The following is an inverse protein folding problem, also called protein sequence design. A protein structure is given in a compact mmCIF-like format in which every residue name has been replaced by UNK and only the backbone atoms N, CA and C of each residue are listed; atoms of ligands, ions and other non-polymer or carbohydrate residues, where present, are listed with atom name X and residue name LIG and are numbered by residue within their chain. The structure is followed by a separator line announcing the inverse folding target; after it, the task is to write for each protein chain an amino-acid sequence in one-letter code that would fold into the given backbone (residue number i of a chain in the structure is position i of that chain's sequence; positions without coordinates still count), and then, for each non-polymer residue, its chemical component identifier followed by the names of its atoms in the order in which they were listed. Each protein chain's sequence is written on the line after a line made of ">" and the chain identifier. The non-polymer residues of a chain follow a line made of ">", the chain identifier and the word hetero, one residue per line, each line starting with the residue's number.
data_IF_551003307391
#
_entry.id   IF_551003307391
#
_cell.length_a   1.000
_cell.length_b   1.000
_cell.length_c   1.000
_cell.angle_alpha   90.00
_cell.angle_beta   90.00
_cell.angle_gamma   90.00
#
_symmetry.space_group_name_H-M   'P 1'
#
loop_
_entity.id
_entity.type
_entity.pdbx_description
1 polymer ?
#
# COMPACT_ATOMS: atom_id res chain seq x y z
N UNK A 1 -14.98 -12.01 -14.24
CA UNK A 1 -14.18 -12.07 -15.68
C UNK A 1 -13.05 -11.22 -15.30
N UNK A 2 -12.17 -10.88 -14.16
CA UNK A 2 -11.37 -10.30 -14.24
C UNK A 2 -9.87 -11.05 -13.38
N UNK A 3 -10.29 -12.54 -13.69
CA UNK A 3 -9.10 -13.61 -13.44
C UNK A 3 -7.83 -13.51 -14.55
N UNK A 4 -8.42 -13.60 -15.24
CA UNK A 4 -7.57 -14.18 -16.72
C UNK A 4 -6.84 -13.42 -17.35
N UNK A 5 -6.30 -12.26 -16.52
CA UNK A 5 -5.78 -11.46 -17.16
C UNK A 5 -4.15 -11.35 -16.09
N UNK A 6 -4.10 -12.47 -15.65
CA UNK A 6 -2.80 -12.16 -14.18
C UNK A 6 -1.99 -14.17 -14.35
N UNK A 7 -2.21 -14.24 -15.39
CA UNK A 7 -1.16 -16.18 -15.45
C UNK A 7 -0.36 -15.22 -16.47
N UNK A 8 0.05 -14.20 -16.70
CA UNK A 8 1.32 -13.70 -17.61
C UNK A 8 2.06 -13.05 -16.73
N UNK A 9 2.85 -13.28 -15.30
CA UNK A 9 3.58 -12.61 -14.88
C UNK A 9 5.14 -13.35 -15.75
N UNK A 10 4.93 -14.07 -16.29
CA UNK A 10 6.09 -14.85 -17.06
C UNK A 10 5.98 -14.65 -18.40
N UNK A 11 5.08 -13.39 -18.84
CA UNK A 11 4.95 -13.03 -20.03
C UNK A 11 5.13 -11.06 -20.32
N UNK A 12 5.80 -10.38 -19.25
CA UNK A 12 6.43 -9.30 -19.10
C UNK A 12 7.25 -9.46 -19.95
N UNK A 13 6.81 -8.92 -21.05
CA UNK A 13 8.59 -8.48 -22.22
C UNK A 13 9.51 -8.12 -21.38
N UNK A 14 10.96 -8.26 -21.61
CA UNK A 14 11.79 -7.90 -21.23
C UNK A 14 12.79 -7.12 -21.90
N UNK A 15 12.63 -5.41 -21.55
CA UNK A 15 13.05 -4.63 -22.72
C UNK A 15 14.90 -4.97 -22.72
N UNK A 16 15.63 -5.10 -24.15
CA UNK A 16 16.58 -4.66 -23.79
C UNK A 16 16.90 -3.09 -24.07
N UNK A 17 17.79 -2.41 -23.05
CA UNK A 17 18.05 -1.26 -22.63
C UNK A 17 19.89 -0.80 -22.61
N UNK A 18 20.36 -1.66 -23.12
CA UNK A 18 22.00 -2.00 -23.35
C UNK A 18 23.23 -0.70 -23.48
N UNK A 19 21.83 -0.10 -24.50
CA UNK A 19 22.78 1.25 -25.39
C UNK A 19 22.60 2.60 -24.83
N UNK A 20 21.73 2.63 -23.83
CA UNK A 20 21.31 3.42 -23.15
C UNK A 20 22.19 4.24 -22.09
N UNK A 21 23.01 5.50 -22.25
CA UNK A 21 23.89 6.00 -21.23
C UNK A 21 22.97 6.33 -20.17
N UNK A 22 23.45 5.98 -18.95
CA UNK A 22 22.64 6.16 -17.36
C UNK A 22 23.75 7.25 -16.35
N UNK A 23 23.15 8.01 -16.07
CA UNK A 23 23.56 8.95 -14.90
C UNK A 23 22.79 8.46 -13.31
N UNK A 24 24.14 7.74 -12.54
CA UNK A 24 23.85 7.37 -10.93
C UNK A 24 23.02 8.50 -10.46
N UNK A 25 21.76 8.22 -10.19
CA UNK A 25 20.92 9.77 -9.32
C UNK A 25 21.27 9.60 -7.82
N UNK A 26 21.39 7.87 -7.31
CA UNK A 26 21.79 7.83 -5.95
C UNK A 26 21.57 5.96 -5.52
N UNK A 27 21.30 5.84 -4.32
CA UNK A 27 21.14 4.73 -3.98
C UNK A 27 20.94 4.44 -2.23
N UNK A 28 19.72 3.70 -2.17
CA UNK A 28 19.93 2.89 -0.98
C UNK A 28 20.25 1.72 -0.37
N UNK A 29 20.01 1.78 0.74
CA UNK A 29 19.82 0.12 1.60
C UNK A 29 19.92 -1.09 0.47
N UNK A 30 19.14 -0.84 -0.33
CA UNK A 30 18.53 -1.97 -1.11
C UNK A 30 18.85 -2.13 -2.98
N UNK A 31 19.21 -0.88 -3.16
CA UNK A 31 19.13 -0.67 -4.32
C UNK A 31 20.04 0.29 -5.15
N UNK A 32 20.32 0.81 -6.36
CA UNK A 32 20.83 1.62 -6.72
C UNK A 32 20.01 2.26 -7.77
N UNK A 33 19.74 3.79 -8.52
CA UNK A 33 18.58 4.51 -9.07
C UNK A 33 19.58 5.10 -10.26
N UNK A 34 19.30 5.44 -11.73
CA UNK A 34 19.60 6.05 -12.25
C UNK A 34 18.96 6.38 -13.60
N UNK A 35 19.60 7.28 -14.03
CA UNK A 35 18.77 8.48 -15.14
C UNK A 35 18.64 8.27 -16.33
N UNK A 36 18.23 8.27 -16.84
CA UNK A 36 18.52 8.01 -18.49
C UNK A 36 19.38 9.36 -19.28
N UNK A 37 20.02 9.08 -20.17
CA UNK A 37 20.74 10.26 -20.51
C UNK A 37 19.92 10.93 -21.18
N UNK A 38 18.68 10.71 -21.89
CA UNK A 38 17.74 11.69 -22.46
C UNK A 38 16.86 12.31 -21.21
N UNK A 39 17.33 11.82 -20.02
CA UNK A 39 16.59 12.37 -18.57
C UNK A 39 15.14 11.93 -18.30
N UNK A 40 14.56 11.13 -19.34
CA UNK A 40 13.25 10.62 -19.37
C UNK A 40 12.89 9.68 -18.70
N UNK A 41 13.90 8.59 -18.05
CA UNK A 41 13.72 7.51 -17.39
C UNK A 41 14.24 7.40 -16.48
N UNK A 42 13.84 6.38 -15.20
CA UNK A 42 14.61 6.34 -14.25
C UNK A 42 14.75 4.68 -14.29
N UNK A 43 15.94 4.33 -13.92
CA UNK A 43 16.06 2.67 -13.85
C UNK A 43 16.56 2.41 -12.15
N UNK A 44 15.81 1.58 -11.68
CA UNK A 44 16.17 1.04 -10.30
C UNK A 44 16.87 -0.53 -10.41
N UNK A 45 17.70 -0.79 -9.49
CA UNK A 45 18.03 -1.93 -9.74
C UNK A 45 18.56 -2.47 -8.20
N UNK A 46 18.34 -3.56 -7.92
CA UNK A 46 18.49 -3.99 -7.12
C UNK A 46 19.93 -4.47 -6.27
N UNK A 47 20.82 -4.47 -5.05
CA UNK A 47 21.89 -4.63 -4.89
C UNK A 47 21.94 -6.29 -4.59
N UNK A 48 23.06 -7.01 -5.14
CA UNK A 48 22.99 -8.48 -5.35
C UNK A 48 23.72 -9.10 -4.64
N UNK A 49 24.07 -8.39 -4.07
CA UNK A 49 24.57 -8.88 -2.25
C UNK A 49 24.01 -9.46 -1.21
N UNK A 50 22.20 -8.57 -1.17
CA UNK A 50 21.33 -8.69 -0.39
C UNK A 50 21.03 -10.15 -0.05
N UNK A 51 20.43 -10.49 0.91
CA UNK A 51 20.06 -11.59 1.59
C UNK A 51 18.43 -12.03 0.90
N UNK A 52 17.59 -12.88 0.61
CA UNK A 52 16.66 -13.30 0.18
C UNK A 52 15.30 -12.75 0.88
N UNK A 53 15.32 -12.29 2.04
CA UNK A 53 14.56 -11.85 2.77
C UNK A 53 13.94 -10.13 2.85
N UNK A 54 16.00 -9.22 2.63
CA UNK A 54 15.80 -7.94 2.39
C UNK A 54 15.57 -7.81 0.84
N UNK A 55 15.60 -8.75 0.05
CA UNK A 55 15.40 -8.47 -1.42
C UNK A 55 13.88 -8.02 -1.92
N UNK A 56 13.27 -9.05 -0.79
CA UNK A 56 11.70 -9.00 -1.15
C UNK A 56 10.73 -7.85 -1.57
N UNK A 57 11.17 -6.70 -0.90
CA UNK A 57 9.97 -5.27 -1.07
C UNK A 57 10.85 -5.11 -2.59
N UNK A 58 11.71 -5.10 -3.13
CA UNK A 58 12.24 -4.39 -4.05
C UNK A 58 12.72 -4.90 -5.30
N UNK A 59 12.12 -6.62 -5.87
CA UNK A 59 12.17 -7.51 -6.53
C UNK A 59 11.18 -6.81 -7.84
N UNK A 60 12.06 -7.03 -9.09
CA UNK A 60 11.82 -6.08 -9.90
C UNK A 60 10.16 -6.05 -10.66
N UNK A 61 9.94 -7.38 -10.91
CA UNK A 61 8.69 -7.80 -11.48
C UNK A 61 7.36 -7.44 -10.03
N UNK A 62 7.86 -7.71 -8.58
CA UNK A 62 6.97 -6.78 -8.21
C UNK A 62 7.01 -5.37 -7.88
N UNK A 63 7.96 -5.05 -8.16
CA UNK A 63 8.19 -3.22 -8.47
C UNK A 63 7.29 -3.00 -9.43
N UNK A 64 7.62 -3.19 -10.78
CA UNK A 64 6.85 -2.51 -11.89
C UNK A 64 5.44 -3.10 -11.32
N UNK A 65 4.42 -4.24 -11.00
CA UNK A 65 3.37 -4.42 -10.49
C UNK A 65 2.59 -3.75 -9.82
N UNK A 66 3.08 -3.31 -8.93
CA UNK A 66 3.09 -1.96 -7.43
C UNK A 66 2.87 -1.12 -8.22
N UNK A 67 3.76 -0.05 -9.29
CA UNK A 67 3.87 1.04 -9.52
C UNK A 67 3.15 1.08 -11.00
N UNK A 68 2.50 -0.55 -11.61
CA UNK A 68 1.58 0.23 -12.37
C UNK A 68 0.13 0.11 -11.73
N UNK A 69 -0.09 -0.54 -10.61
CA UNK A 69 -1.30 -0.45 -9.94
C UNK A 69 -1.44 1.15 -9.12
N UNK A 70 -0.31 1.45 -8.34
CA UNK A 70 -0.04 2.52 -8.12
C UNK A 70 -0.49 3.54 -8.94
N UNK A 71 0.61 4.19 -9.78
CA UNK A 71 0.87 4.99 -11.27
C UNK A 71 0.43 4.62 -12.51
N UNK A 72 -0.59 4.23 -12.65
CA UNK A 72 -0.77 3.80 -13.91
C UNK A 72 -0.90 4.07 -15.21
N UNK A 73 -0.61 6.27 -14.96
CA UNK A 73 -0.97 6.70 -15.71
C UNK A 73 0.79 6.93 -16.59
N UNK A 74 1.77 6.11 -15.92
CA UNK A 74 3.25 6.95 -15.61
C UNK A 74 3.50 5.03 -15.61
N UNK A 75 3.90 4.09 -16.82
CA UNK A 75 3.56 2.75 -16.90
C UNK A 75 4.89 2.79 -17.16
N UNK A 76 5.84 1.76 -15.66
CA UNK A 76 7.07 0.83 -15.57
C UNK A 76 6.66 -0.58 -16.09
N UNK A 77 7.74 -0.94 -16.75
CA UNK A 77 8.34 -2.50 -17.53
C UNK A 77 9.71 -3.13 -16.62
N UNK A 78 9.92 -4.04 -16.88
CA UNK A 78 11.21 -4.53 -16.70
C UNK A 78 12.32 -4.38 -18.06
N UNK A 79 13.44 -4.40 -17.22
CA UNK A 79 14.33 -4.23 -18.63
C UNK A 79 15.40 -4.88 -18.01
N UNK A 80 16.80 -4.88 -18.89
CA UNK A 80 18.01 -5.24 -18.95
C UNK A 80 18.62 -4.28 -19.41
N UNK A 81 19.82 -3.79 -18.64
CA UNK A 81 20.70 -3.08 -18.73
C UNK A 81 22.34 -3.22 -18.60
N UNK A 82 23.47 -2.55 -19.07
CA UNK A 82 24.21 -3.14 -18.81
C UNK A 82 24.85 -3.07 -17.40
N UNK A 83 24.26 -2.88 -16.44
CA UNK A 83 24.14 -3.23 -15.01
C UNK A 83 23.57 -4.42 -14.46
N UNK A 84 22.31 -4.93 -15.23
CA UNK A 84 21.79 -6.21 -15.01
C UNK A 84 20.36 -5.96 -15.33
N UNK A 85 19.43 -6.88 -14.74
CA UNK A 85 18.26 -6.75 -14.37
C UNK A 85 17.72 -5.82 -12.93
N UNK A 86 16.69 -4.91 -14.12
CA UNK A 86 16.24 -4.57 -12.76
C UNK A 86 14.77 -3.82 -13.38
N UNK A 87 13.94 -2.41 -13.56
CA UNK A 87 12.65 -2.01 -13.57
C UNK A 87 12.90 -0.76 -14.12
N UNK A 88 12.34 -0.33 -14.99
CA UNK A 88 12.39 1.12 -15.76
C UNK A 88 10.98 1.83 -15.74
N UNK A 89 11.00 3.10 -14.96
CA UNK A 89 9.72 3.92 -14.87
C UNK A 89 10.03 5.40 -15.66
N UNK A 90 8.92 6.16 -16.00
CA UNK A 90 8.95 7.56 -16.19
C UNK A 90 9.58 8.27 -15.18
N UNK A 91 10.83 9.22 -15.57
CA UNK A 91 10.99 10.13 -14.43
C UNK A 91 10.08 11.09 -13.84
N UNK A 92 10.12 11.65 -12.59
CA UNK A 92 8.88 12.17 -12.09
C UNK A 92 9.86 13.38 -11.81
N UNK A 93 9.70 14.70 -12.15
CA UNK A 93 10.18 15.47 -11.73
C UNK A 93 9.27 16.41 -10.78
N UNK A 94 9.79 17.16 -9.70
CA UNK A 94 8.97 18.29 -8.43
C UNK A 94 9.63 18.03 -7.82
N UNK A 95 9.04 18.60 -6.56
CA UNK A 95 9.30 18.76 -5.07
C UNK A 95 8.43 17.91 -4.35
N UNK A 96 9.25 17.79 -3.39
CA UNK A 96 8.34 17.05 -1.87
C UNK A 96 7.22 17.62 -1.59
N UNK A 97 5.99 16.56 -1.80
CA UNK A 97 4.73 17.45 -0.76
C UNK A 97 4.67 17.86 0.46
N UNK A 98 3.57 18.62 0.97
CA UNK A 98 3.54 18.63 1.91
C UNK A 98 3.00 17.85 2.88
N UNK A 99 2.54 17.48 4.02
CA UNK A 99 2.28 16.55 4.99
C UNK A 99 0.93 16.25 4.84
N UNK A 100 0.19 17.06 4.81
CA UNK A 100 -1.33 17.01 4.21
C UNK A 100 -1.70 16.25 2.78
N UNK A 101 -1.24 17.03 1.70
CA UNK A 101 -0.48 16.44 0.30
C UNK A 101 -0.06 15.01 0.63
N UNK A 102 0.43 14.55 1.12
CA UNK A 102 0.85 12.88 1.35
C UNK A 102 -0.11 12.32 1.79
N UNK A 103 -0.58 12.77 3.24
CA UNK A 103 -1.52 11.79 3.57
C UNK A 103 -2.72 11.73 2.66
N UNK A 104 -3.17 12.78 2.05
CA UNK A 104 -4.40 12.84 1.22
C UNK A 104 -3.74 11.87 0.03
N UNK A 105 -2.26 11.37 -0.60
CA UNK A 105 -1.71 10.77 -1.91
C UNK A 105 -2.04 9.54 -1.28
N UNK A 106 -1.54 9.28 0.16
CA UNK A 106 -1.91 7.85 0.90
C UNK A 106 -2.98 7.19 0.86
N UNK A 107 -4.82 8.17 1.74
CA UNK A 107 -5.62 7.68 1.54
C UNK A 107 -6.23 7.47 0.19
N UNK A 108 -5.79 8.22 -1.44
CA UNK A 108 -5.88 7.52 -2.74
C UNK A 108 -5.63 6.56 -2.38
N UNK A 109 -4.16 6.03 -2.86
CA UNK A 109 -3.92 4.93 -3.19
C UNK A 109 -4.03 3.30 -2.41
N UNK A 110 -4.16 3.76 -0.94
CA UNK A 110 -4.93 2.83 0.13
C UNK A 110 -6.69 2.56 -0.47
N UNK A 111 -7.49 4.01 -1.34
CA UNK A 111 -8.81 3.66 -1.44
C UNK A 111 -8.69 2.61 -2.84
N UNK A 112 -8.07 3.00 -3.63
CA UNK A 112 -7.59 2.44 -5.01
C UNK A 112 -7.22 1.27 -4.97
N UNK A 113 -6.08 0.58 -4.37
CA UNK A 113 -5.69 -0.56 -4.40
C UNK A 113 -5.52 -1.77 -3.24
N UNK A 114 -5.97 -0.75 -1.94
CA UNK A 114 -6.39 -1.70 -0.37
C UNK A 114 -4.84 -1.67 -0.08
N UNK A 115 -3.86 -0.73 -0.57
CA UNK A 115 -2.12 -0.88 -0.06
C UNK A 115 -1.96 0.19 0.98
N UNK A 116 -1.49 -0.17 1.68
CA UNK A 116 -0.11 1.07 2.66
C UNK A 116 0.88 1.25 2.59
N UNK A 117 1.10 2.70 2.34
CA UNK A 117 2.61 2.61 1.87
C UNK A 117 3.07 3.20 3.29
N UNK A 118 4.08 2.18 3.56
CA UNK A 118 4.08 2.17 5.03
C UNK A 118 5.94 3.48 5.63
N UNK A 119 6.39 3.46 4.21
CA UNK A 119 7.43 4.52 4.56
C UNK A 119 7.14 5.65 3.36
N UNK A 120 6.01 6.07 3.49
CA UNK A 120 5.95 7.15 2.81
C UNK A 120 6.07 8.42 3.66
N UNK A 121 6.36 8.38 4.53
CA UNK A 121 7.15 9.50 5.04
C UNK A 121 8.28 9.85 5.13
N UNK A 122 9.50 9.24 4.65
CA UNK A 122 9.99 9.03 3.96
C UNK A 122 10.74 10.04 2.90
N UNK A 123 11.81 10.85 3.11
CA UNK A 123 12.12 12.00 2.17
C UNK A 123 12.58 11.37 1.07
N UNK A 124 11.77 12.61 -0.08
CA UNK A 124 11.47 11.86 -1.18
C UNK A 124 10.36 10.82 -1.88
N UNK A 125 10.30 10.11 -1.28
CA UNK A 125 9.35 9.40 -1.35
C UNK A 125 8.11 9.63 -2.70
N UNK A 126 7.68 10.63 -1.96
CA UNK A 126 6.52 11.70 -3.01
C UNK A 126 7.45 12.41 -3.55
N UNK A 127 6.84 12.96 -4.84
CA UNK A 127 7.00 14.15 -5.88
C UNK A 127 5.29 14.96 -5.87
N UNK A 128 5.83 16.31 -5.33
CA UNK A 128 4.64 16.77 -6.39
C UNK A 128 5.11 17.61 -7.56
N UNK A 129 4.29 16.95 -8.80
CA UNK A 129 4.77 17.79 -10.59
C UNK A 129 4.16 18.76 -9.99
N UNK A 130 4.73 19.30 -11.22
CA UNK A 130 4.60 20.92 -11.69
C UNK A 130 2.66 20.97 -12.09
N UNK A 131 2.76 20.51 -12.28
CA UNK A 131 1.06 20.34 -12.50
C UNK A 131 0.04 20.42 -11.10
N UNK A 132 0.30 19.68 -10.57
CA UNK A 132 0.07 19.48 -8.71
C UNK A 132 -0.08 18.85 -8.51
N UNK A 133 -0.23 17.12 -9.16
CA UNK A 133 -0.09 15.68 -9.43
C UNK A 133 0.71 15.46 -7.94
N UNK A 134 0.60 14.60 -6.80
CA UNK A 134 1.20 14.18 -6.31
C UNK A 134 1.44 12.76 -6.39
N UNK A 135 2.80 12.17 -6.92
CA UNK A 135 3.41 10.55 -7.01
C UNK A 135 3.98 10.27 -6.16
N UNK A 136 3.72 8.84 -5.94
CA UNK A 136 4.44 7.95 -5.21
C UNK A 136 5.67 7.11 -5.94
N UNK A 137 6.66 7.85 -5.22
CA UNK A 137 7.55 7.24 -6.33
C UNK A 137 8.34 5.64 -5.48
N UNK A 138 8.86 5.78 -4.28
CA UNK A 138 9.27 4.46 -3.73
C UNK A 138 7.79 3.73 -2.98
N UNK A 139 7.73 2.25 -3.81
CA UNK A 139 6.95 1.56 -3.77
C UNK A 139 7.17 0.45 -3.05
N UNK A 140 8.15 -0.05 -2.41
CA UNK A 140 9.04 -0.74 -2.10
C UNK A 140 8.05 -1.18 -0.77
N UNK A 141 7.84 -0.29 0.26
CA UNK A 141 6.63 -0.80 1.50
C UNK A 141 5.21 -0.51 1.06
N UNK A 142 4.95 -0.81 0.13
CA UNK A 142 3.56 -0.61 -0.47
C UNK A 142 2.70 -1.83 0.15
N UNK A 143 2.14 -1.88 1.26
CA UNK A 143 1.69 -3.15 2.10
C UNK A 143 0.05 -3.34 1.81
N UNK A 144 -0.48 -4.86 1.19
CA UNK A 144 -1.73 -5.60 1.38
C UNK A 144 -1.83 -6.05 2.70
N UNK A 145 -2.84 -5.89 3.80
CA UNK A 145 -3.48 -6.43 4.70
C UNK A 145 -4.33 -7.53 4.32
N UNK A 146 -4.41 -8.54 3.87
CA UNK A 146 -5.27 -9.92 3.58
C UNK A 146 -5.97 -9.92 4.93
N UNK A 147 -7.42 -9.89 5.10
CA UNK A 147 -8.08 -10.67 6.24
C UNK A 147 -7.82 -12.14 6.45
N UNK A 148 -7.03 -12.58 5.30
CA UNK A 148 -7.31 -14.47 5.13
C UNK A 148 -5.73 -14.96 5.41
N UNK A 149 -4.93 -13.81 5.49
CA UNK A 149 -3.49 -13.99 6.37
C UNK A 149 -2.94 -13.97 7.64
N UNK A 150 -4.30 -13.27 8.12
CA UNK A 150 -4.37 -13.41 9.70
C UNK A 150 -4.32 -14.39 10.97
N UNK A 151 -4.43 -15.52 9.98
CA UNK A 151 -4.43 -17.10 10.56
C UNK A 151 -2.88 -17.89 10.27
N UNK A 152 -2.22 -17.16 9.53
CA UNK A 152 -0.93 -17.94 8.65
C UNK A 152 -0.05 -17.84 9.68
N UNK A 153 1.08 -18.96 10.03
CA UNK A 153 2.29 -19.16 11.01
C UNK A 153 3.47 -18.54 9.68
N UNK A 154 4.32 -18.27 10.64
CA UNK A 154 5.71 -17.89 9.06
C UNK A 154 6.09 -19.14 8.46
N UNK A 155 6.02 -20.32 8.85
CA UNK A 155 6.28 -21.08 7.89
C UNK A 155 5.13 -21.37 7.11
N UNK A 156 3.78 -21.54 7.28
CA UNK A 156 3.03 -21.64 5.86
C UNK A 156 2.34 -20.32 5.24
N UNK A 157 3.44 -19.40 5.90
CA UNK A 157 3.37 -17.80 4.41
C UNK A 157 4.75 -18.18 3.60
N UNK A 158 5.87 -18.97 4.22
CA UNK A 158 6.96 -19.72 3.40
C UNK A 158 6.49 -20.81 2.44
N UNK A 159 5.78 -21.28 2.66
CA UNK A 159 5.32 -22.80 1.96
C UNK A 159 4.31 -22.41 1.08
N UNK A 160 3.35 -22.10 1.11
CA UNK A 160 2.85 -21.02 0.04
C UNK A 160 2.97 -19.68 -0.78
N UNK A 161 4.16 -19.07 -0.37
CA UNK A 161 5.43 -18.24 -1.44
C UNK A 161 5.31 -18.81 -2.51
N UNK A 162 5.83 -20.24 -2.19
CA UNK A 162 6.19 -21.15 -3.37
C UNK A 162 5.37 -21.92 -4.18
N UNK A 163 3.92 -21.28 -4.10
CA UNK A 163 3.07 -21.65 -4.71
C UNK A 163 2.09 -20.84 -5.57
N UNK A 164 2.79 -19.71 -5.61
CA UNK A 164 2.00 -17.73 -6.31
C UNK A 164 1.31 -17.58 -6.49
N UNK A 165 0.60 -17.37 -4.96
CA UNK A 165 -0.65 -16.83 -4.67
C UNK A 165 -0.13 -15.33 -4.49
N UNK A 166 -1.25 -14.39 -5.02
CA UNK A 166 -0.99 -13.10 -5.39
C UNK A 166 -0.97 -12.03 -4.34
N UNK A 167 -0.91 -11.97 -3.07
CA UNK A 167 -0.92 -11.39 -1.96
C UNK A 167 0.14 -11.76 -0.94
N UNK A 168 1.09 -12.46 -0.67
CA UNK A 168 1.57 -12.69 0.23
C UNK A 168 2.48 -12.17 1.09
N UNK A 169 3.37 -11.01 -0.27
CA UNK A 169 4.47 -11.46 0.16
C UNK A 169 4.26 -9.57 0.97
N UNK A 170 2.89 -8.88 1.27
CA UNK A 170 2.83 -7.86 2.30
C UNK A 170 2.55 -7.88 3.47
N UNK A 171 2.08 -9.52 4.13
CA UNK A 171 1.80 -9.73 5.49
C UNK A 171 3.63 -10.07 5.75
N UNK A 172 3.90 -11.11 5.27
CA UNK A 172 5.39 -11.40 5.44
C UNK A 172 6.32 -10.24 5.44
N UNK A 173 6.39 -9.27 4.86
CA UNK A 173 7.26 -8.39 4.52
C UNK A 173 7.18 -7.28 6.11
N UNK A 174 5.86 -6.98 6.19
CA UNK A 174 5.34 -6.08 7.45
C UNK A 174 5.34 -7.15 8.35
N UNK A 175 5.43 -8.06 9.24
CA UNK A 175 5.92 -8.79 10.15
C UNK A 175 7.65 -8.62 10.60
N UNK A 176 8.48 -8.84 9.28
CA UNK A 176 9.72 -8.67 9.50
C UNK A 176 10.16 -7.23 9.66
N UNK A 177 9.16 -6.22 8.83
CA UNK A 177 9.57 -5.18 9.11
C UNK A 177 9.07 -4.06 9.72
N UNK A 178 8.19 -4.42 10.65
CA UNK A 178 7.14 -3.98 11.81
C UNK A 178 7.76 -3.78 12.67
N UNK A 179 8.98 -4.19 13.68
CA UNK A 179 9.67 -3.63 14.76
C UNK A 179 10.77 -2.46 14.17
N UNK A 180 11.13 -2.75 12.92
CA UNK A 180 11.45 -1.09 12.14
C UNK A 180 10.57 0.12 12.12
N UNK A 181 9.66 -0.18 12.13
CA UNK A 181 8.70 0.74 11.71
C UNK A 181 8.62 1.77 13.06
N UNK A 182 8.69 0.81 14.39
CA UNK A 182 8.21 1.23 15.99
C UNK A 182 9.80 2.45 16.39
N UNK A 183 10.41 2.08 15.64
CA UNK A 183 11.77 3.06 15.60
C UNK A 183 11.53 4.11 14.62
N UNK A 184 11.20 3.75 13.52
CA UNK A 184 11.07 4.82 12.45
C UNK A 184 9.84 5.43 12.73
N UNK A 185 8.52 5.78 13.09
CA UNK A 185 7.21 5.73 12.96
C UNK A 185 7.53 6.90 14.08
N UNK A 186 8.35 7.02 14.91
CA UNK A 186 8.50 7.97 16.02
C UNK A 186 9.16 9.19 15.63
N UNK A 187 11.00 9.12 14.73
CA UNK A 187 11.34 9.78 13.85
C UNK A 187 10.39 10.65 13.06
N UNK A 188 9.59 10.12 12.24
CA UNK A 188 8.93 10.29 11.00
C UNK A 188 8.13 11.13 11.59
N UNK A 189 7.14 11.29 12.27
CA UNK A 189 6.26 11.83 13.22
C UNK A 189 6.75 13.43 13.55
N UNK A 190 8.17 13.58 14.11
CA UNK A 190 8.55 15.06 14.24
C UNK A 190 8.43 15.65 12.84
N UNK A 191 8.94 15.08 11.37
CA UNK A 191 8.30 16.22 9.97
C UNK A 191 7.09 15.91 9.68
N UNK A 192 6.44 14.42 9.47
CA UNK A 192 5.35 14.12 9.00
C UNK A 192 4.12 13.69 9.72
N UNK A 193 3.50 14.26 11.06
CA UNK A 193 3.06 13.71 12.08
C UNK A 193 1.71 13.04 11.11
N UNK A 194 0.99 14.11 10.36
CA UNK A 194 -0.52 13.89 9.81
C UNK A 194 -0.31 12.44 9.19
N UNK A 195 0.96 12.45 8.45
CA UNK A 195 0.81 11.32 7.30
C UNK A 195 0.94 9.91 8.51
N UNK A 196 2.07 10.50 9.44
CA UNK A 196 2.15 8.87 9.88
C UNK A 196 0.73 8.39 10.64
N UNK A 197 -0.35 9.46 10.82
CA UNK A 197 -1.05 9.02 12.09
C UNK A 197 -1.99 8.73 10.97
N UNK A 198 -2.24 9.27 9.81
CA UNK A 198 -2.78 8.46 8.56
C UNK A 198 -2.39 7.14 8.54
N UNK A 199 -1.49 6.67 8.11
CA UNK A 199 -0.77 5.12 7.76
C UNK A 199 -1.31 4.40 9.57
N UNK A 200 -1.32 5.00 10.30
CA UNK A 200 -1.35 3.97 11.97
C UNK A 200 -2.44 3.99 11.47
N UNK A 201 -3.93 4.80 11.41
CA UNK A 201 -5.03 4.82 11.20
C UNK A 201 -5.29 3.72 10.27
N UNK A 202 -5.12 3.62 8.99
CA UNK A 202 -5.00 2.25 7.96
C UNK A 202 -4.67 0.92 8.75
N UNK A 203 -3.32 1.02 9.01
CA UNK A 203 -3.27 0.11 9.70
C UNK A 203 -4.42 -0.75 10.60
N UNK A 204 -4.51 0.28 11.43
CA UNK A 204 -5.97 -0.04 12.24
C UNK A 204 -7.04 -0.33 11.81
N UNK A 205 -7.65 -0.03 10.39
CA UNK A 205 -8.44 -0.42 9.84
C UNK A 205 -8.40 -1.64 8.87
N UNK A 206 -7.43 -1.93 8.27
CA UNK A 206 -7.16 -3.13 7.58
C UNK A 206 -7.26 -4.04 8.97
N UNK A 207 -6.52 -3.95 9.84
CA UNK A 207 -6.65 -5.12 10.77
C UNK A 207 -8.11 -5.45 11.65
N UNK A 208 -8.69 -4.39 11.88
CA UNK A 208 -10.05 -4.82 12.96
C UNK A 208 -11.32 -4.47 11.63
N UNK A 209 -11.04 -3.78 10.84
CA UNK A 209 -12.00 -3.54 9.44
C UNK A 209 -11.89 -3.46 8.17
N UNK A 210 -11.52 -4.98 7.79
CA UNK A 210 -10.84 -5.19 6.46
C UNK A 210 -12.36 -5.06 5.59
N UNK A 211 -13.32 -5.00 6.00
CA UNK A 211 -14.67 -4.38 5.07
C UNK A 211 -14.65 -3.25 4.41
N UNK A 212 -13.90 -2.23 5.48
CA UNK A 212 -13.45 -0.83 5.05
C UNK A 212 -12.63 -0.56 3.72
N UNK A 213 -13.02 -0.60 2.48
CA UNK A 213 -11.72 -0.24 1.79
C UNK A 213 -11.62 1.39 1.09
N UNK A 214 -12.98 2.32 1.36
CA UNK A 214 -12.94 3.37 1.17
C UNK A 214 -13.41 4.02 2.70
N UNK A 215 -11.96 5.01 2.77
CA UNK A 215 -12.05 6.04 3.93
C UNK A 215 -11.36 7.72 3.81
N UNK A 216 -11.97 7.80 2.72
CA UNK A 216 -12.43 9.43 2.19
C UNK A 216 -12.94 10.07 3.18
N UNK A 217 -13.64 10.00 3.87
CA UNK A 217 -14.06 10.67 5.43
C UNK A 217 -12.74 10.75 6.39
N UNK A 218 -12.16 10.19 6.31
CA UNK A 218 -10.27 10.73 6.93
C UNK A 218 -9.96 12.00 6.90
N UNK A 219 -10.68 12.54 5.47
CA UNK A 219 -10.37 14.13 4.92
C UNK A 219 -10.85 15.45 5.91
N UNK A 220 -12.00 15.04 6.18
CA UNK A 220 -12.88 15.61 6.85
C UNK A 220 -12.70 14.95 8.59
N UNK A 221 -12.36 14.27 9.08
CA UNK A 221 -12.45 13.59 10.75
C UNK A 221 -10.67 13.50 11.06
N UNK A 222 -9.93 13.96 11.05
CA UNK A 222 -8.40 14.14 12.00
C UNK A 222 -8.60 13.59 13.13
N UNK A 223 -9.68 14.30 14.00
CA UNK A 223 -9.70 14.04 15.38
C UNK A 223 -9.76 12.06 15.38
N UNK A 224 -10.69 11.49 14.63
CA UNK A 224 -10.67 10.27 14.14
C UNK A 224 -9.54 9.65 13.39
N UNK A 225 -8.84 10.31 12.53
CA UNK A 225 -7.53 9.35 12.47
C UNK A 225 -6.57 9.73 13.64
N UNK A 226 -6.46 10.38 14.38
CA UNK A 226 -5.82 10.64 15.64
C UNK A 226 -5.66 9.29 16.49
N UNK A 227 -7.39 9.01 17.00
CA UNK A 227 -7.72 7.84 17.60
C UNK A 227 -7.58 6.63 17.28
N UNK A 228 -7.84 6.18 15.61
CA UNK A 228 -7.22 5.06 15.33
C UNK A 228 -5.74 4.63 15.27
N UNK A 229 -5.10 6.41 15.11
CA UNK A 229 -3.50 5.78 15.37
C UNK A 229 -3.25 5.24 16.89
N UNK A 230 -3.36 6.23 17.67
CA UNK A 230 -3.84 5.65 18.98
C UNK A 230 -4.45 4.50 19.38
N UNK A 231 -5.24 3.46 18.61
CA UNK A 231 -5.79 2.25 18.69
C UNK A 231 -4.80 1.46 18.20
N UNK A 232 -3.91 1.68 16.76
CA UNK A 232 -3.24 1.00 15.99
C UNK A 232 -1.49 0.93 17.37
N UNK A 233 -1.55 1.54 17.94
CA UNK A 233 -0.83 1.22 19.31
C UNK A 233 -1.23 0.53 20.68
N UNK A 234 -1.97 0.12 20.09
CA UNK A 234 -3.07 -0.73 21.57
C UNK A 234 -3.95 0.03 22.46
N UNK A 235 -3.81 1.09 22.27
CA UNK A 235 -4.30 2.17 23.39
C UNK A 235 -5.94 2.84 22.95
N UNK A 236 -7.13 2.59 23.53
CA UNK A 236 -8.30 2.61 23.73
C UNK A 236 -9.00 1.60 22.53
N UNK A 237 -8.24 0.67 21.77
CA UNK A 237 -8.67 0.11 20.85
C UNK A 237 -10.51 -0.04 20.72
N UNK A 238 -10.87 -0.36 22.33
CA UNK A 238 -12.72 -0.33 22.06
C UNK A 238 -13.07 1.20 21.58
N UNK A 239 -12.79 2.38 22.07
CA UNK A 239 -13.06 3.72 21.65
C UNK A 239 -13.04 3.65 20.50
N UNK A 240 -11.30 3.31 19.79
CA UNK A 240 -11.35 3.54 18.30
C UNK A 240 -12.57 3.33 17.43
N UNK A 241 -13.02 1.57 17.76
CA UNK A 241 -13.45 0.93 16.88
C UNK A 241 -15.26 1.55 17.21
N UNK A 242 -15.43 2.14 18.10
CA UNK A 242 -16.73 3.19 18.40
C UNK A 242 -16.96 4.26 17.57
N UNK A 243 -15.77 5.09 17.91
CA UNK A 243 -15.71 6.06 16.91
C UNK A 243 -16.16 6.01 15.39
N UNK A 244 -15.21 5.05 15.15
CA UNK A 244 -14.74 4.40 13.62
C UNK A 244 -16.51 4.37 13.15
N UNK A 245 -17.43 3.46 13.56
CA UNK A 245 -18.86 2.49 13.69
C UNK A 245 -19.73 3.94 13.63
N UNK A 246 -19.46 4.92 14.54
CA UNK A 246 -20.38 6.30 14.88
C UNK A 246 -19.89 6.95 13.41
N UNK A 247 -18.84 6.85 12.78
CA UNK A 247 -18.45 7.76 11.31
C UNK A 247 -18.82 7.55 10.09
N UNK A 248 -18.65 5.86 10.55
CA UNK A 248 -19.00 5.16 8.95
C UNK A 248 -20.73 4.54 8.90
N UNK A 249 -21.28 4.79 10.48
CA UNK A 249 -22.52 4.82 9.99
C UNK A 249 -23.62 6.24 9.85
N UNK A 250 -23.29 7.43 10.19
CA UNK A 250 -23.67 8.64 10.06
C UNK A 250 -23.56 9.00 8.52
N UNK A 251 -22.75 8.49 7.86
CA UNK A 251 -22.13 8.79 6.21
C UNK A 251 -23.60 7.50 5.57
N UNK A 252 -23.25 6.51 6.02
CA UNK A 252 -24.60 5.49 5.39
C UNK A 252 -25.82 5.99 5.54
N UNK A 253 -26.36 6.62 6.23
CA UNK A 253 -27.36 7.41 6.66
C UNK A 253 -27.61 8.67 5.88
N UNK A 254 -26.82 9.18 5.22
CA UNK A 254 -26.50 10.48 4.53
C UNK A 254 -27.06 10.34 3.31
N UNK A 255 -25.98 9.11 2.88
CA UNK A 255 -26.01 8.58 1.29
C UNK A 255 -27.82 8.01 1.05
N UNK A 256 -28.87 7.46 1.60
CA UNK A 256 -29.70 7.07 1.33
C UNK A 256 -30.86 8.28 0.52
N UNK A 257 -30.95 7.67 -0.32
CA UNK A 257 -31.78 8.80 -1.65
C UNK A 257 -32.87 9.19 -0.70
N UNK A 258 -32.95 10.54 -0.87
CA UNK A 258 -34.56 11.33 -0.10
C UNK A 258 -34.88 10.34 -1.80
N UNK A 259 -36.27 9.62 -1.49
CA UNK A 259 -36.72 8.64 -2.35
C UNK A 259 -38.03 10.00 -2.68
N UNK A 260 -37.71 10.85 -3.67
CA UNK A 260 -38.51 11.13 -4.81
C UNK A 260 -40.05 10.66 -5.10
N UNK A 261 -40.60 10.72 -4.11
CA UNK A 261 -42.25 10.51 -4.30
C UNK A 261 -42.49 11.04 -5.51
N UNK A 262 -42.93 9.58 -6.29
CA UNK A 262 -43.23 10.27 -7.57
C UNK A 262 -44.37 11.05 -7.49
N UNK A 263 -44.33 12.74 -8.49
CA UNK A 263 -45.40 13.06 -8.48
C UNK A 263 -45.77 12.13 -9.47
N UNK A 264 -47.40 12.18 -8.95
CA UNK A 264 -48.44 11.85 -9.47
C UNK A 264 -48.32 12.44 -10.72
N UNK A 265 -47.81 12.57 -11.91
CA UNK A 265 -48.30 12.89 -13.40
C UNK A 265 -48.81 11.81 -14.17
N UNK A 266 -50.47 11.80 -14.20
CA UNK A 266 -50.77 11.29 -14.98
C UNK A 266 -51.10 11.54 -16.77
N UNK A 267 -49.77 11.26 -17.11
CA UNK A 267 -49.79 11.23 -18.58
C UNK A 267 -50.48 10.59 -19.48
N UNK A 268 -51.50 10.18 -19.73
CA UNK A 268 -52.46 9.46 -20.71
C UNK A 268 -51.01 8.91 -22.15
N UNK A 269 -51.08 7.55 -21.67
CA UNK A 269 -50.02 7.54 -22.68
C UNK A 269 -51.38 6.14 -23.60
N UNK A 270 -51.60 6.11 -24.74
CA UNK A 270 -52.94 5.73 -25.70
C UNK A 270 -51.71 4.91 -26.02
N UNK A 271 -52.15 3.54 -25.59
CA UNK A 271 -52.04 1.83 -25.44
C UNK A 271 -52.48 1.75 -27.31
N UNK A 272 -52.01 1.12 -28.39
CA UNK A 272 -52.38 0.45 -29.49
C UNK A 272 -52.19 -0.58 -29.32
N UNK A 273 -53.21 -1.55 -29.41
CA UNK A 273 -53.57 -2.81 -29.14
C UNK A 273 -53.12 -3.36 -30.00
N UNK A 274 -52.56 -4.55 -30.67
CA UNK A 274 -52.39 -5.31 -31.33
C UNK A 274 -52.43 -7.47 -30.40
N UNK A 275 -52.69 -8.49 -31.42
CA UNK A 275 -53.22 -8.92 -30.37
C UNK A 275 -52.19 -10.50 -30.39
N UNK A 276 -52.39 -11.43 -29.48
CA UNK A 276 -52.34 -12.62 -29.34
C UNK A 276 -51.30 -13.77 -29.79
N UNK A 277 -50.27 -14.39 -29.00
CA UNK A 277 -50.22 -15.50 -29.21
C UNK A 277 -49.35 -16.46 -27.99
N UNK A 278 -50.64 -17.49 -27.41
CA UNK A 278 -50.25 -18.75 -27.12
C UNK A 278 -49.29 -18.69 -25.84
N UNK A 279 -50.03 -19.66 -24.98
CA UNK A 279 -49.90 -20.35 -23.49
C UNK A 279 -48.63 -21.29 -23.69
N UNK A 280 -47.50 -21.56 -22.70
CA UNK A 280 -47.26 -22.75 -22.23
C UNK A 280 -46.56 -23.37 -21.06
N UNK A 281 -46.73 -23.73 -19.90
CA UNK A 281 -46.62 -23.94 -18.80
C UNK A 281 -45.33 -23.71 -17.94
N UNK A 282 -45.24 -23.61 -16.89
CA UNK A 282 -44.09 -23.74 -15.39
C UNK A 282 -44.58 -24.93 -14.72
N UNK A 283 -43.41 -25.35 -14.33
CA UNK A 283 -43.38 -26.46 -13.50
C UNK A 283 -42.24 -26.00 -12.17
N UNK A 284 -42.98 -25.80 -10.84
CA UNK A 284 -41.73 -26.77 -9.91
C UNK A 284 -41.32 -25.64 -8.95
N UNK A 285 -42.45 -25.15 -7.93
CA UNK A 285 -41.85 -24.52 -6.80
C UNK A 285 -41.16 -25.83 -5.57
N UNK A 286 -40.16 -25.33 -4.83
CA UNK A 286 -39.59 -26.24 -4.02
C UNK A 286 -39.31 -25.14 -3.22
N UNK A 287 -39.44 -25.24 -1.85
CA UNK A 287 -39.46 -24.69 -0.51
C UNK A 287 -38.15 -25.61 0.03
N UNK A 288 -37.58 -25.13 0.97
CA UNK A 288 -36.52 -25.31 2.45
C UNK A 288 -36.43 -24.63 2.75
N UNK A 289 -37.24 -24.57 3.96
CA UNK A 289 -36.61 -24.31 5.34
C UNK A 289 -35.57 -24.66 5.79
N UNK A 290 -34.34 -24.12 6.20
CA UNK A 290 -33.33 -24.68 7.09
C UNK A 290 -33.01 -23.04 7.65
N UNK A 291 -33.61 -22.96 9.02
CA UNK A 291 -33.20 -22.07 10.30
C UNK A 291 -31.89 -22.54 10.87
N UNK A 292 -30.58 -22.43 11.03
CA UNK A 292 -29.49 -23.04 11.70
C UNK A 292 -29.27 -21.81 12.24
N UNK A 293 -29.62 -21.75 13.23
CA UNK A 293 -29.04 -20.96 14.56
C UNK A 293 -28.23 -21.07 15.28
N UNK A 294 -26.77 -20.03 14.48
CA UNK A 294 -25.38 -20.16 15.28
C UNK A 294 -25.68 -18.90 16.65
N UNK A 295 -25.88 -19.49 17.65
CA UNK A 295 -25.34 -19.08 19.02
C UNK A 295 -24.05 -18.76 18.89
N UNK A 296 -23.39 -17.48 18.55
CA UNK A 296 -22.07 -16.96 18.71
C UNK A 296 -21.84 -16.42 20.49
N UNK A 297 -21.37 -17.32 21.11
CA UNK A 297 -20.63 -16.71 22.44
C UNK A 297 -19.08 -17.09 22.11
N UNK A 298 -18.12 -16.07 21.84
CA UNK A 298 -16.90 -16.33 21.92
C UNK A 298 -16.35 -14.86 21.73
N UNK A 299 -16.31 -14.22 23.46
CA UNK A 299 -15.17 -13.07 23.70
C UNK A 299 -13.90 -13.87 23.51
N UNK A 300 -13.46 -14.17 22.22
CA UNK A 300 -11.78 -14.05 22.44
C UNK A 300 -10.79 -12.95 22.43
N UNK A 301 -10.41 -13.00 23.62
CA UNK A 301 -9.26 -12.22 24.03
C UNK A 301 -7.67 -12.30 23.25
N UNK A 302 -7.92 -11.81 21.86
CA UNK A 302 -6.79 -10.90 21.72
C UNK A 302 -5.66 -10.35 21.84
N UNK A 303 -5.23 -11.06 22.77
CA UNK A 303 -3.90 -10.73 23.39
C UNK A 303 -2.50 -10.44 22.01
N UNK A 304 -2.44 -9.05 22.06
CA UNK A 304 -1.48 -8.68 21.22
C UNK A 304 0.04 -9.55 21.72
N UNK A 305 0.21 -10.20 20.86
CA UNK A 305 1.62 -10.83 21.03
C UNK A 305 2.92 -9.80 21.50
N UNK A 306 3.29 -9.61 22.57
CA UNK A 306 4.84 -9.19 23.00
C UNK A 306 5.42 -10.33 22.28
N UNK A 307 6.05 -9.58 20.98
CA UNK A 307 7.38 -10.23 20.83
C UNK A 307 8.56 -10.52 21.95
N UNK A 308 8.65 -11.89 22.58
CA UNK A 308 10.37 -11.60 23.38
C UNK A 308 11.53 -12.06 22.59
N UNK A 309 11.96 -10.52 22.46
CA UNK A 309 13.48 -10.57 21.96
C UNK A 309 14.34 -11.53 22.40
N UNK A 310 14.88 -12.46 21.27
CA UNK A 310 15.92 -12.87 21.88
C UNK A 310 17.16 -12.06 22.49
N UNK A 311 17.79 -12.59 23.71
CA UNK A 311 18.89 -11.56 24.01
C UNK A 311 20.49 -11.86 23.28
N UNK A 312 20.35 -11.09 22.22
CA UNK A 312 22.13 -11.60 21.16
C UNK A 312 22.85 -10.51 22.25
N UNK A 313 23.27 -11.21 22.97
CA UNK A 313 24.51 -10.85 23.70
C UNK A 313 25.84 -10.42 22.66
N UNK A 314 25.89 -9.44 22.32
CA UNK A 314 27.03 -8.43 21.01
C UNK A 314 28.19 -8.14 21.75
N UNK A 315 29.10 -9.04 21.39
CA UNK A 315 30.45 -8.87 21.83
C UNK A 315 31.21 -6.68 21.82
N UNK A 316 31.45 -6.50 22.69
CA UNK A 316 31.85 -5.02 22.19
C UNK A 316 33.20 -4.83 22.01
N UNK A 317 33.01 -4.08 20.84
CA UNK A 317 34.37 -3.74 19.90
C UNK A 317 35.53 -3.56 20.54
N UNK A 318 36.21 -4.10 20.16
CA UNK A 318 37.82 -3.54 20.58
C UNK A 318 38.16 -2.58 19.41
N UNK A 319 39.62 -1.32 19.88
CA UNK A 319 39.70 -0.18 19.91
C UNK A 319 40.62 -0.79 19.11
N UNK A 320 41.10 0.63 17.63
CA UNK A 320 42.04 1.09 17.37
C UNK A 320 42.12 0.92 16.07
N UNK A 321 42.12 1.87 14.77
CA UNK A 321 43.41 2.74 14.25
C UNK A 321 42.63 4.28 14.34
N UNK A 322 43.10 5.26 14.58
CA UNK A 322 43.56 6.62 14.22
C UNK A 322 44.30 6.28 12.97
N UNK A 323 43.71 7.00 11.63
CA UNK A 323 44.53 7.16 10.67
C UNK A 323 44.28 8.99 9.93
N UNK A 324 44.83 9.77 9.81
CA UNK A 324 44.66 11.34 9.65
C UNK A 324 43.84 11.66 8.39
N UNK A 325 43.26 13.13 9.16
CA UNK A 325 42.37 13.76 8.70
C UNK A 325 43.42 14.48 7.30
N UNK A 326 42.76 14.29 6.36
CA UNK A 326 42.47 15.60 5.01
C UNK A 326 41.45 16.28 5.06
N UNK A 327 41.32 17.53 4.68
CA UNK A 327 40.33 18.27 4.93
C UNK A 327 40.26 18.53 3.39
N UNK A 328 38.94 17.78 2.99
CA UNK A 328 38.22 18.25 1.51
C UNK A 328 37.46 19.46 2.03
N UNK A 329 37.44 20.62 1.41
CA UNK A 329 36.54 22.10 0.53
C UNK A 329 35.37 21.33 0.47
N UNK A 330 34.85 22.02 1.05
CA UNK A 330 33.17 21.99 0.83
C UNK A 330 32.55 22.92 -0.47
N UNK A 331 32.29 21.87 -1.53
CA UNK A 331 31.62 22.19 -2.61
C UNK A 331 30.37 22.87 -2.70
N UNK A 332 30.06 24.28 -2.70
CA UNK A 332 28.40 24.32 -2.13
C UNK A 332 27.09 24.11 -3.29
N UNK A 333 27.76 23.81 -4.19
CA UNK A 333 26.83 22.95 -5.37
C UNK A 333 26.50 22.06 -5.17
N UNK A 334 26.83 20.95 -4.09
CA UNK A 334 26.59 19.76 -3.74
C UNK A 334 25.26 19.43 -2.93
N UNK A 335 24.65 18.60 -3.80
CA UNK A 335 23.11 18.13 -3.48
C UNK A 335 23.23 17.47 -1.81
N UNK A 336 23.65 18.23 -0.80
CA UNK A 336 23.49 16.86 0.32
C UNK A 336 22.44 16.23 0.44
N UNK A 337 22.47 14.84 0.36
CA UNK A 337 21.95 13.46 0.35
C UNK A 337 22.60 12.79 1.60
N UNK A 338 22.21 12.59 2.52
CA UNK A 338 22.05 11.94 3.55
C UNK A 338 21.34 10.43 3.50
N UNK A 339 21.40 9.73 3.05
CA UNK A 339 20.20 8.72 3.15
C UNK A 339 20.55 7.71 4.21
N UNK A 340 19.98 6.89 4.97
CA UNK A 340 19.89 5.91 5.55
C UNK A 340 18.56 4.84 5.11
#
# INVERSE_FOLDING_TARGET
>A
MALSKLESLNDMELENWEDIEWTKLGGGAYNDVYRSGDGKHVFKIQHAELDDLARYPDVPERSVRLWNEINPDLPAFLAVTQYGKGWICPFVYGVEPSDEEMSRAVIDIFNKTGRILADAPGQDNFKKTPDGRVVCIDIGMALKIDAKDKQLTIEQLFTKHLTGVKSETSAKTWRITRSGFETFFPAAAFRKPITVNTIQALYFIAFYRPNISNVNFFNNSPDLVLQLAKGYKGEKIADALAALDRETTVKASAETPISTKAGDNSEKINIIQSPDATKTPVPGSLSLKEKTEITRTSTGNYGMFKPQIPNVNRPAPTPEHKKQGVAFEDDPNSPSSFWV
#
